data_IF_060532381371
#
_entry.id   IF_060532381371
#
_cell.length_a   1.000
_cell.length_b   1.000
_cell.length_c   1.000
_cell.angle_alpha   90.00
_cell.angle_beta   90.00
_cell.angle_gamma   90.00
#
_symmetry.space_group_name_H-M   'P 1'
#
loop_
_entity.id
_entity.type
_entity.pdbx_description
1 polymer ?
#
# COMPACT_ATOMS: atom_id res chain seq x y z
N UNK A 1 -6.43 11.47 11.94
CA UNK A 1 -6.45 10.60 10.72
C UNK A 1 -6.71 10.97 9.69
N UNK A 2 -6.27 10.55 8.48
CA UNK A 2 -6.99 10.65 7.11
C UNK A 2 -7.49 9.11 6.91
N UNK A 3 -8.68 9.18 6.29
CA UNK A 3 -9.71 8.16 5.60
C UNK A 3 -9.00 8.37 4.00
N UNK A 4 -8.26 7.04 3.69
CA UNK A 4 -8.12 7.28 2.09
C UNK A 4 -8.71 6.27 0.83
N UNK A 5 -8.75 5.99 -0.08
CA UNK A 5 -8.92 4.91 -0.57
C UNK A 5 -8.31 5.47 -2.05
N UNK A 6 -7.51 4.01 -2.81
CA UNK A 6 -7.13 4.00 -3.75
C UNK A 6 -7.88 4.47 -4.73
N UNK A 7 -6.92 5.38 -5.72
CA UNK A 7 -7.98 6.14 -6.97
C UNK A 7 -8.52 5.14 -7.82
N UNK A 8 -7.84 4.18 -8.26
CA UNK A 8 -8.94 3.06 -9.02
C UNK A 8 -9.92 2.33 -8.45
N UNK A 9 -9.98 2.24 -7.12
CA UNK A 9 -11.31 1.81 -6.06
C UNK A 9 -12.43 2.74 -6.37
N UNK A 10 -12.68 4.08 -7.01
CA UNK A 10 -13.56 5.11 -6.58
C UNK A 10 -14.45 5.31 -7.86
N UNK A 11 -14.13 3.96 -8.78
CA UNK A 11 -14.88 3.74 -10.39
C UNK A 11 -14.87 4.86 -11.21
N UNK A 12 -13.79 6.02 -10.97
CA UNK A 12 -13.75 6.90 -12.14
C UNK A 12 -12.35 7.24 -12.39
N UNK A 13 -12.20 7.80 -13.54
CA UNK A 13 -11.09 8.02 -14.50
C UNK A 13 -10.69 9.91 -14.47
N UNK A 14 -9.43 9.96 -14.29
CA UNK A 14 -8.86 11.06 -14.09
C UNK A 14 -9.26 12.20 -13.08
N UNK A 15 -8.11 12.95 -12.50
CA UNK A 15 -8.08 13.71 -10.93
C UNK A 15 -9.08 14.36 -10.75
N UNK A 16 -10.05 15.50 -11.68
CA UNK A 16 -10.84 16.09 -11.47
C UNK A 16 -12.00 15.36 -11.13
N UNK A 17 -12.40 14.07 -11.86
CA UNK A 17 -13.72 13.13 -11.60
C UNK A 17 -13.66 12.29 -10.24
N UNK A 18 -12.16 12.24 -9.56
CA UNK A 18 -11.81 11.41 -8.60
C UNK A 18 -12.11 12.82 -7.44
N UNK A 19 -11.96 14.23 -7.23
CA UNK A 19 -11.97 15.13 -6.78
C UNK A 19 -13.49 14.90 -6.54
N UNK A 20 -14.10 15.30 -7.74
CA UNK A 20 -15.86 15.37 -7.13
C UNK A 20 -16.37 14.33 -6.45
N UNK A 21 -15.71 12.89 -6.93
CA UNK A 21 -16.30 11.30 -6.10
C UNK A 21 -15.66 11.23 -4.98
N UNK A 22 -14.91 11.99 -4.62
CA UNK A 22 -14.16 12.23 -2.80
C UNK A 22 -14.93 13.17 -2.34
N UNK A 23 -15.34 14.23 -2.97
CA UNK A 23 -15.97 15.30 -2.25
C UNK A 23 -17.71 14.74 -1.89
N UNK A 24 -18.55 14.34 -2.88
CA UNK A 24 -19.22 13.60 -2.79
C UNK A 24 -19.86 12.70 -1.94
N UNK A 25 -18.45 11.76 -1.58
CA UNK A 25 -18.16 10.83 -0.42
C UNK A 25 -17.77 11.09 0.97
N UNK A 26 -17.93 12.57 1.10
CA UNK A 26 -16.86 13.53 2.24
C UNK A 26 -15.46 12.54 2.50
N UNK A 27 -14.65 12.76 1.91
CA UNK A 27 -13.40 12.10 1.34
C UNK A 27 -12.13 13.37 1.02
N UNK A 28 -11.23 13.26 1.69
CA UNK A 28 -10.17 14.24 1.41
C UNK A 28 -8.47 13.58 1.04
N UNK A 29 -8.78 12.46 1.03
CA UNK A 29 -7.43 11.53 0.75
C UNK A 29 -7.39 10.35 -0.30
N UNK A 30 -6.07 10.15 -0.55
CA UNK A 30 -6.05 8.94 -1.63
C UNK A 30 -4.65 8.38 -1.27
N UNK A 31 -4.55 7.22 -2.12
CA UNK A 31 -3.96 6.45 -2.46
C UNK A 31 -3.84 6.35 -4.15
N UNK A 32 -2.68 6.98 -4.18
CA UNK A 32 -2.29 7.32 -5.64
C UNK A 32 -1.80 6.28 -6.93
N UNK A 33 -2.22 5.60 -7.56
CA UNK A 33 -2.48 4.42 -8.21
C UNK A 33 -2.41 4.84 -9.86
N UNK A 34 -1.38 6.10 -10.64
CA UNK A 34 -1.95 6.76 -11.26
C UNK A 34 -1.83 6.01 -12.59
N UNK A 35 -1.56 4.86 -12.74
CA UNK A 35 -1.49 3.82 -14.01
C UNK A 35 -2.67 2.93 -14.32
N UNK A 36 -3.13 2.86 -13.29
CA UNK A 36 -4.75 2.20 -13.08
C UNK A 36 -5.72 3.02 -12.90
N UNK A 37 -5.66 4.79 -13.40
CA UNK A 37 -6.70 5.27 -13.09
C UNK A 37 -6.37 6.68 -14.11
N UNK A 38 -5.33 6.81 -14.62
CA UNK A 38 -4.85 7.72 -15.94
C UNK A 38 -4.61 6.72 -16.78
N UNK A 39 -5.45 6.81 -17.84
CA UNK A 39 -5.10 6.55 -18.90
C UNK A 39 -3.73 6.99 -20.00
N UNK A 40 -3.21 8.28 -19.81
CA UNK A 40 -2.27 8.67 -20.61
C UNK A 40 -1.35 8.09 -19.63
N UNK A 41 -0.77 7.61 -18.77
CA UNK A 41 0.16 7.01 -17.71
C UNK A 41 0.07 5.16 -17.88
N UNK A 42 0.29 4.85 -18.86
CA UNK A 42 0.66 3.77 -19.09
C UNK A 42 1.92 2.68 -18.06
N UNK A 43 1.43 1.63 -17.36
CA UNK A 43 2.49 1.42 -16.51
C UNK A 43 3.91 0.67 -17.56
N UNK A 44 4.57 1.83 -17.76
CA UNK A 44 5.81 1.73 -18.62
C UNK A 44 6.98 2.66 -18.31
N UNK A 45 8.13 2.50 -18.63
CA UNK A 45 9.32 3.52 -18.20
C UNK A 45 8.69 5.11 -18.98
N UNK A 46 9.43 5.99 -18.58
CA UNK A 46 9.16 7.39 -18.81
C UNK A 46 8.00 7.93 -19.18
N UNK A 47 6.56 7.00 -19.13
CA UNK A 47 5.35 7.24 -19.05
C UNK A 47 4.57 8.55 -18.24
N UNK A 48 4.98 8.74 -17.29
CA UNK A 48 5.17 9.67 -16.26
C UNK A 48 5.99 10.46 -16.52
N UNK A 49 5.19 11.79 -16.89
CA UNK A 49 6.52 13.21 -17.12
C UNK A 49 6.01 13.89 -16.02
N UNK A 50 7.52 15.30 -16.06
CA UNK A 50 7.14 16.38 -15.32
C UNK A 50 5.81 17.25 -15.35
N UNK A 51 5.13 17.29 -16.74
CA UNK A 51 3.96 17.94 -16.76
C UNK A 51 3.21 17.43 -16.04
N UNK A 52 2.82 16.12 -16.94
CA UNK A 52 1.56 15.05 -16.29
C UNK A 52 1.76 14.80 -14.49
N UNK A 53 2.55 14.56 -13.76
CA UNK A 53 2.80 14.67 -12.54
C UNK A 53 2.78 16.04 -11.84
N UNK A 54 3.13 17.15 -12.32
CA UNK A 54 2.79 18.67 -12.11
C UNK A 54 1.08 18.91 -11.95
N UNK A 55 0.74 18.46 -13.31
CA UNK A 55 -0.93 18.86 -13.49
C UNK A 55 -1.79 17.85 -12.30
N UNK A 56 -1.71 16.55 -12.36
CA UNK A 56 -2.21 15.71 -11.26
C UNK A 56 -1.84 16.32 -9.90
N UNK A 57 -1.01 16.47 -10.15
CA UNK A 57 -0.53 16.80 -8.41
C UNK A 57 -1.38 17.81 -7.86
N UNK A 58 -1.30 19.55 -8.84
CA UNK A 58 -2.00 20.50 -8.51
C UNK A 58 -3.37 19.87 -8.53
N UNK A 59 -3.93 19.56 -9.67
CA UNK A 59 -5.19 19.14 -9.80
C UNK A 59 -6.28 18.47 -8.32
N UNK A 60 -5.69 17.34 -7.41
CA UNK A 60 -5.61 16.96 -6.23
C UNK A 60 -5.67 18.15 -5.16
N UNK A 61 -4.09 18.71 -5.13
CA UNK A 61 -3.95 19.78 -3.95
C UNK A 61 -5.01 20.69 -4.19
N UNK A 62 -5.58 22.03 -5.44
CA UNK A 62 -6.49 22.60 -5.86
C UNK A 62 -7.89 22.08 -5.12
N UNK A 63 -8.26 20.65 -5.34
CA UNK A 63 -9.52 19.68 -5.01
C UNK A 63 -9.20 19.34 -3.33
N UNK A 64 -8.47 19.99 -2.72
CA UNK A 64 -8.09 19.42 -1.15
C UNK A 64 -7.75 18.53 -0.72
N UNK A 65 -7.73 17.30 -1.71
CA UNK A 65 -6.77 15.90 -1.58
C UNK A 65 -5.62 15.86 -1.45
N UNK A 66 -5.51 15.47 0.11
CA UNK A 66 -4.17 14.63 0.64
C UNK A 66 -4.13 13.45 -0.50
N UNK A 67 -2.93 13.71 -0.56
CA UNK A 67 -2.22 12.21 -1.76
C UNK A 67 -1.17 11.31 -0.06
N UNK A 68 -1.69 10.42 0.27
CA UNK A 68 -1.21 9.60 1.90
C UNK A 68 0.29 8.75 1.21
N UNK A 69 -0.15 8.15 0.16
CA UNK A 69 0.81 6.96 -0.97
C UNK A 69 0.90 7.19 -2.23
N UNK A 70 2.09 6.82 -3.04
CA UNK A 70 2.01 6.53 -4.27
C UNK A 70 2.35 5.13 -4.38
N UNK A 71 1.22 4.53 -4.98
CA UNK A 71 1.46 3.41 -5.22
C UNK A 71 1.97 2.78 -6.63
N UNK A 72 3.23 1.93 -6.46
CA UNK A 72 4.34 1.81 -7.62
C UNK A 72 4.16 0.08 -7.77
N UNK A 73 3.00 -1.06 -7.58
CA UNK A 73 3.39 -2.32 -7.47
C UNK A 73 3.74 -3.02 -8.61
N UNK A 74 5.08 -3.71 -8.14
CA UNK A 74 5.65 -4.49 -9.07
C UNK A 74 6.33 -5.64 -8.40
N UNK A 75 6.59 -6.65 -9.09
CA UNK A 75 7.12 -7.79 -8.34
C UNK A 75 8.41 -8.08 -8.40
N UNK A 76 9.35 -7.77 -7.66
CA UNK A 76 11.02 -8.20 -8.03
C UNK A 76 11.88 -9.38 -8.11
N UNK A 77 10.69 -10.10 -8.18
CA UNK A 77 11.04 -11.88 -8.27
C UNK A 77 10.48 -11.85 -9.20
N UNK A 78 9.84 -11.94 -10.36
CA UNK A 78 9.76 -11.80 -11.17
C UNK A 78 10.62 -12.71 -12.63
N UNK A 79 10.19 -13.77 -13.22
CA UNK A 79 10.68 -14.72 -14.08
C UNK A 79 11.72 -13.84 -15.16
N UNK A 80 10.70 -12.97 -15.68
CA UNK A 80 11.34 -12.33 -16.66
C UNK A 80 11.74 -10.80 -15.93
N UNK A 81 13.54 -11.25 -16.24
CA UNK A 81 14.60 -10.31 -15.58
C UNK A 81 14.01 -8.75 -16.26
N UNK A 82 13.91 -8.65 -17.93
CA UNK A 82 13.50 -7.47 -18.38
C UNK A 82 12.28 -6.71 -17.99
N UNK A 83 11.04 -7.41 -17.73
CA UNK A 83 10.20 -6.89 -16.85
C UNK A 83 10.45 -6.34 -15.64
N UNK A 84 11.32 -6.77 -15.05
CA UNK A 84 11.70 -6.16 -13.69
C UNK A 84 12.41 -5.30 -13.65
N UNK A 85 13.40 -4.84 -14.55
CA UNK A 85 14.30 -3.95 -14.91
C UNK A 85 13.56 -2.70 -15.45
N UNK A 86 12.13 -2.82 -16.34
CA UNK A 86 11.38 -1.79 -17.16
C UNK A 86 10.64 -1.42 -15.50
N UNK A 87 9.79 -2.31 -14.83
CA UNK A 87 8.98 -2.02 -13.27
C UNK A 87 10.14 -1.55 -12.46
N UNK A 88 11.61 -1.25 -12.56
CA UNK A 88 12.27 -0.70 -11.38
C UNK A 88 12.47 0.42 -11.88
N UNK A 89 12.50 0.87 -13.25
CA UNK A 89 12.52 2.35 -13.87
C UNK A 89 10.96 2.96 -13.54
N UNK A 90 9.69 2.32 -13.95
CA UNK A 90 8.50 3.02 -13.59
C UNK A 90 8.56 3.50 -12.39
N UNK A 91 9.03 2.80 -11.36
CA UNK A 91 9.04 3.28 -9.90
C UNK A 91 10.05 4.18 -9.71
N UNK A 92 11.09 4.40 -10.06
CA UNK A 92 11.97 5.37 -10.41
C UNK A 92 11.25 6.93 -10.45
N UNK A 93 10.70 6.48 -12.05
CA UNK A 93 10.44 7.71 -12.64
C UNK A 93 9.10 7.90 -11.33
N UNK A 94 8.02 7.36 -10.49
CA UNK A 94 7.59 7.99 -9.28
C UNK A 94 8.21 8.86 -8.04
N UNK A 95 9.08 8.06 -8.16
CA UNK A 95 9.89 8.34 -7.10
C UNK A 95 10.50 9.91 -7.46
N UNK A 96 11.18 9.97 -8.52
CA UNK A 96 11.74 11.42 -9.36
C UNK A 96 10.40 12.31 -9.41
N UNK A 97 9.15 11.99 -9.45
CA UNK A 97 8.09 13.35 -9.80
C UNK A 97 7.10 12.77 -8.07
N UNK A 98 7.77 12.12 -7.16
CA UNK A 98 6.89 12.22 -6.02
C UNK A 98 6.24 13.53 -5.24
N UNK A 99 7.01 14.40 -5.46
CA UNK A 99 6.91 15.63 -4.75
C UNK A 99 6.07 16.69 -5.68
N UNK A 100 6.23 16.29 -6.74
CA UNK A 100 5.28 17.28 -8.09
C UNK A 100 3.37 16.42 -7.99
N UNK A 101 3.50 15.03 -7.57
CA UNK A 101 2.22 13.90 -7.38
C UNK A 101 1.64 14.52 -5.60
N UNK A 102 2.53 15.58 -5.17
CA UNK A 102 2.21 15.83 -3.65
C UNK A 102 1.79 14.89 -2.61
N UNK A 103 2.98 14.04 -2.91
CA UNK A 103 3.69 12.37 -1.72
C UNK A 103 4.41 12.38 -1.84
N UNK A 104 5.82 12.03 -0.75
CA UNK A 104 6.86 11.65 -0.62
C UNK A 104 7.48 10.25 -0.54
N UNK A 105 5.93 9.72 -0.54
CA UNK A 105 6.09 8.03 0.26
C UNK A 105 5.87 6.97 -1.30
N UNK A 106 6.71 5.93 -2.26
CA UNK A 106 6.38 5.77 -3.34
C UNK A 106 6.27 3.83 -2.58
N UNK A 107 5.71 3.02 -2.67
CA UNK A 107 5.54 1.84 -1.94
C UNK A 107 5.00 0.57 -3.24
N UNK A 108 5.24 -0.65 -2.89
CA UNK A 108 5.06 -1.73 -3.07
C UNK A 108 5.17 -2.94 -2.66
N UNK A 109 4.52 -4.03 -2.93
CA UNK A 109 4.84 -5.21 -2.37
C UNK A 109 6.08 -5.98 -2.79
N UNK A 110 6.15 -7.30 -2.23
CA UNK A 110 7.90 -7.94 -2.07
C UNK A 110 7.23 -9.15 -3.12
N UNK A 111 6.38 -8.99 -3.72
CA UNK A 111 6.43 -10.24 -5.15
C UNK A 111 6.77 -11.53 -4.16
N UNK A 112 6.27 -12.49 -5.92
CA UNK A 112 5.96 -13.85 -5.60
C UNK A 112 6.72 -14.27 -7.10
N UNK A 113 7.56 -15.48 -6.64
CA UNK A 113 7.88 -16.42 -7.71
C UNK A 113 6.68 -16.96 -8.64
N UNK A 114 5.41 -16.57 -8.16
CA UNK A 114 4.56 -16.95 -9.51
C UNK A 114 3.81 -16.17 -10.39
N UNK A 115 4.91 -15.64 -10.48
CA UNK A 115 4.87 -14.04 -11.20
C UNK A 115 3.55 -12.96 -11.29
N UNK A 116 2.77 -13.12 -12.42
CA UNK A 116 1.98 -12.37 -12.34
C UNK A 116 0.65 -12.95 -11.40
N UNK A 117 0.65 -13.92 -10.63
CA UNK A 117 -0.48 -14.54 -9.90
C UNK A 117 -0.14 -13.76 -8.51
N UNK A 118 1.16 -13.51 -8.57
CA UNK A 118 1.01 -12.64 -6.58
C UNK A 118 0.83 -13.73 -6.05
N UNK A 119 0.46 -14.89 -5.96
CA UNK A 119 0.44 -15.75 -4.78
C UNK A 119 1.52 -16.97 -4.39
N UNK A 120 1.35 -17.82 -3.45
CA UNK A 120 2.46 -18.94 -3.01
C UNK A 120 3.30 -19.37 -3.72
N UNK A 121 4.34 -19.72 -3.72
CA UNK A 121 5.29 -20.44 -4.37
C UNK A 121 6.22 -20.77 -3.04
N UNK A 122 7.10 -22.34 -3.27
CA UNK A 122 7.67 -22.41 -2.24
C UNK A 122 9.06 -22.02 -2.18
N UNK A 123 9.01 -21.12 -3.65
CA UNK A 123 10.21 -20.58 -3.85
C UNK A 123 10.54 -19.11 -2.88
N UNK A 124 9.14 -18.42 -2.91
CA UNK A 124 9.17 -17.21 -1.43
C UNK A 124 9.85 -17.53 -0.50
N UNK A 125 9.96 -18.83 -0.15
CA UNK A 125 10.63 -19.03 1.24
C UNK A 125 11.99 -19.26 1.67
N UNK A 126 13.27 -18.96 0.44
CA UNK A 126 14.31 -19.42 0.07
C UNK A 126 15.31 -18.18 0.56
N UNK A 127 15.83 -17.58 0.99
CA UNK A 127 17.05 -17.05 1.45
C UNK A 127 17.77 -16.37 -0.05
N UNK A 128 17.80 -16.76 -1.27
CA UNK A 128 17.60 -16.18 -2.33
C UNK A 128 16.29 -15.37 -3.05
N UNK A 129 15.36 -15.23 -2.28
CA UNK A 129 14.58 -14.70 -2.44
C UNK A 129 14.47 -13.68 -1.97
N UNK A 130 14.47 -13.71 -0.76
CA UNK A 130 14.94 -12.67 0.20
C UNK A 130 15.77 -11.98 -0.19
N UNK A 131 17.13 -12.32 -0.38
CA UNK A 131 18.28 -11.52 -1.21
C UNK A 131 18.20 -10.49 -2.32
N UNK A 132 16.95 -11.13 -2.98
CA UNK A 132 16.98 -10.62 -4.69
C UNK A 132 15.65 -9.27 -3.99
N UNK A 133 15.06 -9.47 -3.16
CA UNK A 133 14.29 -8.13 -2.38
C UNK A 133 14.54 -7.02 -2.06
N UNK A 134 16.31 -7.56 -0.88
CA UNK A 134 16.99 -6.71 -0.11
C UNK A 134 17.60 -5.82 -1.48
N UNK A 135 18.49 -6.25 -2.49
CA UNK A 135 18.74 -6.18 -3.37
C UNK A 135 18.20 -4.99 -4.25
N UNK A 136 16.88 -5.17 -4.69
CA UNK A 136 15.87 -4.40 -5.30
C UNK A 136 15.52 -3.48 -4.46
N UNK A 137 15.13 -3.66 -3.71
CA UNK A 137 14.50 -2.21 -1.92
C UNK A 137 15.60 -1.20 -1.97
N UNK A 138 16.86 -1.62 -2.03
CA UNK A 138 18.44 -0.98 -1.56
C UNK A 138 18.50 0.35 -2.72
N UNK A 139 18.25 -0.61 -3.69
CA UNK A 139 18.61 0.35 -5.22
C UNK A 139 17.71 1.22 -5.23
N UNK A 140 16.73 1.08 -4.98
CA UNK A 140 15.38 2.09 -5.30
C UNK A 140 15.12 3.06 -4.19
N UNK A 141 15.77 2.40 -2.90
CA UNK A 141 15.84 3.50 -1.72
C UNK A 141 17.01 4.26 -1.75
N UNK A 142 18.30 4.03 -2.57
CA UNK A 142 19.34 5.30 -2.91
C UNK A 142 18.96 6.04 -3.48
N UNK A 143 18.18 5.56 -4.89
CA UNK A 143 17.55 6.40 -5.95
C UNK A 143 17.06 7.48 -4.95
N UNK A 144 15.63 6.92 -4.37
CA UNK A 144 14.81 7.73 -3.24
C UNK A 144 15.64 8.95 -2.35
N UNK A 145 16.55 8.26 -2.04
CA UNK A 145 17.20 9.13 -1.06
C UNK A 145 17.95 10.68 -2.34
N UNK A 146 18.41 10.64 -3.30
CA UNK A 146 18.36 11.06 -4.16
C UNK A 146 17.43 12.34 -4.46
N UNK A 147 16.03 11.74 -4.69
CA UNK A 147 15.30 12.16 -4.80
C UNK A 147 14.04 13.28 -3.75
N UNK A 148 15.00 13.04 -2.10
CA UNK A 148 14.15 13.50 -0.95
C UNK A 148 13.25 12.53 -0.62
N UNK A 149 12.84 11.37 -1.15
CA UNK A 149 11.79 10.40 -1.04
C UNK A 149 12.20 9.24 0.03
N UNK A 150 10.95 8.82 -0.04
CA UNK A 150 11.04 7.35 0.94
C UNK A 150 10.36 6.14 0.01
N UNK A 151 10.98 5.05 0.58
CA UNK A 151 10.12 3.70 -0.18
C UNK A 151 9.02 3.26 0.91
N UNK A 152 8.25 2.87 0.78
CA UNK A 152 7.10 1.83 1.55
C UNK A 152 7.17 0.56 1.15
N UNK A 153 7.76 -0.36 2.12
CA UNK A 153 7.47 -1.81 1.61
C UNK A 153 6.34 -1.94 2.72
N UNK A 154 5.58 -3.33 1.68
CA UNK A 154 4.47 -4.28 2.24
C UNK A 154 4.71 -5.81 2.17
N UNK A 155 4.10 -6.26 2.84
CA UNK A 155 4.62 -7.68 3.30
C UNK A 155 3.28 -8.82 3.08
N UNK A 156 3.29 -9.94 2.70
CA UNK A 156 1.63 -10.63 2.24
C UNK A 156 2.44 -12.04 2.20
N UNK A 157 1.37 -12.78 3.10
CA UNK A 157 1.39 -13.90 2.93
C UNK A 157 1.57 -15.09 1.65
N UNK A 158 1.33 -14.43 0.63
CA UNK A 158 1.90 -15.32 -0.52
C UNK A 158 3.29 -14.84 -1.02
N UNK A 159 3.44 -13.56 -0.50
CA UNK A 159 4.91 -13.15 -0.63
C UNK A 159 6.12 -13.47 -0.56
N UNK A 160 7.24 -13.19 -0.73
CA UNK A 160 8.37 -12.94 -0.18
C UNK A 160 8.59 -12.73 1.15
N UNK A 161 8.15 -11.65 1.72
CA UNK A 161 8.09 -11.20 3.18
C UNK A 161 6.42 -11.19 3.60
N UNK A 162 6.41 -13.03 3.34
CA UNK A 162 5.41 -13.53 4.09
C UNK A 162 4.59 -13.50 5.88
N UNK A 163 5.38 -12.60 6.41
CA UNK A 163 5.25 -12.57 7.82
C UNK A 163 5.93 -11.41 7.95
N UNK A 164 5.44 -10.64 9.72
CA UNK A 164 6.58 -9.57 9.51
C UNK A 164 7.76 -9.86 10.46
N UNK A 165 8.28 -10.78 11.11
CA UNK A 165 9.56 -10.99 10.96
C UNK A 165 10.70 -10.92 9.51
N UNK A 166 9.96 -11.37 8.42
CA UNK A 166 10.95 -11.70 6.82
C UNK A 166 10.67 -10.25 6.85
N UNK A 167 9.24 -9.52 6.85
CA UNK A 167 9.52 -8.20 6.52
C UNK A 167 10.55 -7.18 7.18
N UNK A 168 10.69 -7.67 8.34
CA UNK A 168 11.91 -7.07 9.22
C UNK A 168 12.74 -7.12 8.83
N UNK A 169 13.46 -8.83 8.26
CA UNK A 169 14.52 -9.05 7.85
C UNK A 169 14.93 -8.12 6.36
N UNK A 170 13.85 -8.28 5.75
CA UNK A 170 14.04 -7.20 4.36
C UNK A 170 14.35 -5.97 4.65
N UNK A 171 13.81 -5.21 5.70
CA UNK A 171 13.86 -3.93 6.08
C UNK A 171 15.04 -3.58 6.70
N UNK A 172 15.63 -4.60 7.33
CA UNK A 172 16.94 -4.45 8.30
C UNK A 172 18.05 -4.85 6.69
N UNK A 173 18.12 -5.37 6.36
CA UNK A 173 19.00 -5.99 5.59
C UNK A 173 19.00 -4.98 4.12
N UNK A 174 17.83 -4.15 3.77
CA UNK A 174 18.18 -2.89 3.22
C UNK A 174 18.83 -1.57 3.96
N UNK A 175 19.05 -2.01 4.91
CA UNK A 175 19.33 -0.91 5.98
C UNK A 175 19.52 0.53 5.73
N UNK A 176 18.46 1.45 4.85
CA UNK A 176 18.52 2.86 4.61
C UNK A 176 17.19 3.08 5.93
N UNK A 177 17.63 4.81 6.19
CA UNK A 177 16.36 5.70 6.61
C UNK A 177 15.68 6.10 6.42
N UNK A 178 15.45 6.00 4.80
CA UNK A 178 14.48 6.07 4.33
C UNK A 178 13.09 4.72 3.65
N UNK A 179 13.42 3.42 4.13
CA UNK A 179 12.97 2.70 4.22
C UNK A 179 12.07 2.87 5.25
N UNK A 180 10.21 2.85 4.62
CA UNK A 180 9.03 2.95 5.48
C UNK A 180 8.19 1.44 5.23
N UNK A 181 7.42 0.84 5.92
CA UNK A 181 6.47 -0.01 6.09
C UNK A 181 4.66 0.48 5.71
N UNK A 182 4.04 -0.17 4.97
CA UNK A 182 3.11 -0.66 4.51
C UNK A 182 2.29 -1.32 5.48
N UNK A 183 1.59 -1.46 6.48
CA UNK A 183 0.93 -2.39 7.35
C UNK A 183 -0.44 -2.55 6.47
N UNK A 184 -0.71 -4.06 6.53
CA UNK A 184 -2.07 -4.96 6.30
C UNK A 184 -2.30 -5.92 7.09
N UNK A 185 -2.52 -5.47 7.94
CA UNK A 185 -2.98 -7.29 8.74
C UNK A 185 -3.86 -8.51 8.05
N UNK A 186 -4.40 -8.11 6.91
CA UNK A 186 -5.42 -9.36 6.27
C UNK A 186 -4.33 -9.34 5.29
N UNK A 187 -3.24 -8.74 4.64
CA UNK A 187 -2.34 -9.44 3.96
C UNK A 187 -1.31 -10.31 4.26
N UNK A 188 -1.67 -10.89 5.76
CA UNK A 188 -0.79 -11.71 6.72
C UNK A 188 -1.32 -12.80 7.15
N UNK A 189 -2.84 -12.62 6.66
CA UNK A 189 -3.65 -13.74 7.31
C UNK A 189 -3.57 -15.23 5.91
N UNK A 190 -3.98 -16.40 6.60
CA UNK A 190 -4.09 -17.54 5.94
C UNK A 190 -5.24 -18.16 6.64
N UNK A 191 -5.36 -19.48 6.33
CA UNK A 191 -6.32 -20.68 6.84
C UNK A 191 -6.27 -20.82 8.64
N UNK A 192 -4.23 -21.35 8.44
CA UNK A 192 -3.59 -21.37 10.26
C UNK A 192 -3.66 -20.20 11.00
N UNK A 193 -3.94 -19.34 10.86
CA UNK A 193 -3.74 -18.19 11.21
C UNK A 193 -4.44 -16.91 11.72
N UNK A 194 -5.62 -16.50 10.82
CA UNK A 194 -6.50 -15.76 10.60
C UNK A 194 -7.21 -15.16 11.92
N UNK A 195 -7.58 -16.27 13.00
CA UNK A 195 -7.95 -15.34 14.16
C UNK A 195 -7.07 -15.21 15.05
N UNK A 196 -5.74 -15.13 14.57
CA UNK A 196 -4.60 -14.56 15.68
C UNK A 196 -4.13 -13.08 14.83
N UNK A 197 -4.93 -12.52 14.10
CA UNK A 197 -4.75 -11.09 13.52
C UNK A 197 -4.55 -9.91 14.41
N UNK A 198 -4.85 -10.05 15.93
CA UNK A 198 -4.77 -8.83 16.33
C UNK A 198 -2.96 -9.19 17.57
N UNK A 199 -2.86 -10.76 17.59
CA UNK A 199 -1.10 -10.70 18.05
C UNK A 199 -0.13 -10.36 16.32
N UNK A 200 -0.75 -10.69 14.95
CA UNK A 200 0.02 -10.35 13.80
C UNK A 200 0.15 -8.34 14.20
N UNK A 201 -0.62 -7.93 14.42
CA UNK A 201 -0.84 -6.62 14.38
C UNK A 201 0.15 -6.00 16.02
N UNK A 202 -0.19 -6.76 16.84
CA UNK A 202 0.76 -5.81 17.69
C UNK A 202 2.27 -6.27 17.42
N UNK A 203 2.67 -7.54 16.68
CA UNK A 203 3.60 -7.98 16.67
C UNK A 203 4.11 -6.66 15.82
N UNK A 204 3.24 -6.44 14.82
CA UNK A 204 3.88 -5.41 13.42
C UNK A 204 4.13 -3.74 13.70
N UNK A 205 3.17 -3.54 14.87
CA UNK A 205 3.40 -1.82 15.30
C UNK A 205 4.54 -2.02 16.35
N UNK A 206 5.14 -3.25 16.96
CA UNK A 206 6.05 -3.47 18.10
C UNK A 206 7.60 -3.43 16.79
N UNK A 207 7.19 -4.44 16.17
CA UNK A 207 8.64 -4.36 14.89
C UNK A 207 9.02 -3.34 14.36
N UNK A 208 8.04 -2.59 13.68
CA UNK A 208 8.05 -1.78 12.97
C UNK A 208 8.04 -0.12 13.41
N UNK A 209 7.81 -0.08 14.81
CA UNK A 209 7.95 1.59 15.50
C UNK A 209 8.29 2.62 14.79
N UNK A 210 7.74 3.69 14.56
CA UNK A 210 8.26 4.20 14.15
C UNK A 210 8.44 4.45 12.26
N UNK A 211 8.31 3.56 11.69
CA UNK A 211 8.21 3.17 10.42
C UNK A 211 6.83 3.07 9.63
N UNK A 212 5.91 2.54 10.06
CA UNK A 212 4.60 2.30 9.79
C UNK A 212 4.20 3.72 8.87
N UNK A 213 3.55 4.00 7.58
CA UNK A 213 3.31 5.58 7.45
C UNK A 213 2.15 5.15 7.19
N UNK A 214 1.62 4.06 6.33
CA UNK A 214 0.23 3.67 6.25
C UNK A 214 -0.19 2.18 6.48
N UNK A 215 -1.87 2.50 6.82
CA UNK A 215 -1.97 1.31 7.17
C UNK A 215 -3.30 1.24 5.96
N UNK A 216 -3.43 -0.47 5.43
CA UNK A 216 -4.39 -0.74 5.16
C UNK A 216 -5.73 -1.48 5.32
N UNK A 217 -6.60 -0.98 5.50
CA UNK A 217 -8.00 -1.74 6.16
C UNK A 217 -8.56 -2.57 4.96
N UNK A 218 -8.88 -3.85 5.36
CA UNK A 218 -9.29 -4.36 4.59
C UNK A 218 -10.29 -5.39 5.89
N UNK A 219 -11.20 -6.37 5.55
CA UNK A 219 -11.74 -7.35 6.54
C UNK A 219 -12.26 -8.61 5.83
N UNK A 220 -12.21 -9.63 6.44
CA UNK A 220 -12.47 -11.07 6.01
C UNK A 220 -13.62 -11.65 6.12
N UNK A 221 -14.25 -12.82 5.85
CA UNK A 221 -15.14 -13.75 6.17
C UNK A 221 -14.36 -14.97 5.81
N UNK A 222 -14.70 -15.86 6.10
CA UNK A 222 -14.22 -17.31 6.50
C UNK A 222 -15.39 -18.03 4.63
N UNK A 223 -14.78 -17.93 4.31
CA UNK A 223 -15.94 -19.01 3.29
C UNK A 223 -14.87 -20.21 2.25
N UNK A 224 -15.66 -21.14 2.50
CA UNK A 224 -14.91 -22.95 1.91
C UNK A 224 -13.88 -22.97 2.30
N UNK A 225 -13.82 -22.63 3.99
CA UNK A 225 -12.27 -23.11 4.72
C UNK A 225 -11.16 -21.92 3.95
N UNK A 226 -11.55 -21.10 3.40
CA UNK A 226 -10.27 -20.13 3.14
C UNK A 226 -10.54 -18.69 3.51
N UNK A 227 -9.74 -17.84 4.05
CA UNK A 227 -9.46 -16.35 3.65
C UNK A 227 -9.98 -15.48 3.04
N UNK A 228 -11.36 -15.02 3.02
CA UNK A 228 -11.81 -13.77 1.53
C UNK A 228 -11.97 -12.79 2.24
N UNK A 229 -11.11 -11.82 1.07
CA UNK A 229 -11.84 -10.28 1.59
C UNK A 229 -12.72 -9.71 1.35
N UNK A 230 -13.38 -9.11 1.95
CA UNK A 230 -14.45 -8.14 1.97
C UNK A 230 -14.11 -6.82 2.40
N UNK A 231 -14.81 -5.57 2.26
CA UNK A 231 -14.45 -4.33 3.08
C UNK A 231 -14.94 -4.31 3.97
N UNK A 232 -14.05 -3.01 4.79
CA UNK A 232 -14.14 -2.99 6.31
C UNK A 232 -15.48 -2.80 7.07
N UNK A 233 -15.57 -3.50 7.94
CA UNK A 233 -16.76 -4.05 8.96
C UNK A 233 -17.85 -5.05 8.50
N UNK A 234 -17.56 -5.50 7.25
CA UNK A 234 -18.65 -6.50 6.82
C UNK A 234 -18.15 -7.79 6.81
N UNK A 235 -16.88 -8.33 7.74
CA UNK A 235 -16.16 -9.41 7.99
C UNK A 235 -16.03 -9.79 9.44
N UNK A 236 -14.72 -10.53 9.95
CA UNK A 236 -14.55 -10.72 11.18
C UNK A 236 -13.75 -9.98 12.37
N UNK A 237 -12.89 -9.29 11.38
CA UNK A 237 -12.38 -8.34 12.33
C UNK A 237 -12.64 -7.35 13.31
N UNK A 238 -12.47 -7.39 14.71
CA UNK A 238 -12.24 -6.44 15.31
C UNK A 238 -12.50 -5.12 15.07
N UNK A 239 -12.44 -4.36 14.73
CA UNK A 239 -12.42 -2.77 14.47
C UNK A 239 -11.86 -2.08 15.56
N UNK A 240 -12.69 -2.00 16.62
CA UNK A 240 -12.36 -1.28 17.88
C UNK A 240 -11.04 -1.73 18.50
N UNK A 241 -10.83 -3.13 18.72
CA UNK A 241 -9.51 -3.24 18.86
C UNK A 241 -8.39 -3.31 18.04
N UNK A 242 -8.57 -2.88 16.38
CA UNK A 242 -7.51 -2.73 15.91
C UNK A 242 -7.34 -1.43 15.73
N UNK A 243 -8.23 -0.81 15.69
CA UNK A 243 -8.21 0.84 15.17
C UNK A 243 -7.43 1.81 16.72
N UNK A 244 -7.99 0.87 18.57
CA UNK A 244 -7.14 1.23 19.37
C UNK A 244 -5.73 1.60 19.36
N UNK A 245 -5.64 0.36 18.87
CA UNK A 245 -3.91 0.32 18.85
C UNK A 245 -3.24 1.08 17.81
N UNK A 246 -4.04 1.06 16.48
CA UNK A 246 -3.60 1.99 15.57
C UNK A 246 -3.29 3.42 15.76
N UNK A 247 -4.67 4.01 16.55
CA UNK A 247 -4.77 5.31 17.22
C UNK A 247 -3.83 5.49 18.15
N UNK A 248 -3.18 4.52 18.88
CA UNK A 248 -2.06 4.67 20.25
C UNK A 248 -0.92 4.38 19.38
N UNK A 249 -0.61 3.60 18.21
CA UNK A 249 0.54 4.14 17.59
C UNK A 249 0.91 5.62 16.99
N UNK A 250 -0.06 5.69 16.24
CA UNK A 250 -0.30 6.93 15.26
C UNK A 250 -1.91 7.90 15.45
N UNK A 251 -1.92 8.67 16.20
CA UNK A 251 -3.25 9.23 16.30
C UNK A 251 -3.57 10.43 15.03
N UNK A 252 -2.29 10.14 13.96
CA UNK A 252 -2.41 10.97 12.23
C UNK A 252 -2.39 10.01 11.54
N UNK A 253 -2.75 8.89 11.86
CA UNK A 253 -2.58 7.74 10.95
C UNK A 253 -3.20 7.94 9.59
N UNK A 254 -2.74 7.47 8.74
CA UNK A 254 -3.43 7.29 6.95
C UNK A 254 -3.79 6.18 7.16
N UNK A 255 -5.52 5.76 6.97
CA UNK A 255 -6.24 4.62 6.67
C UNK A 255 -6.24 4.40 5.42
N UNK A 256 -6.24 3.38 4.96
CA UNK A 256 -6.31 3.24 3.06
C UNK A 256 -7.27 1.97 2.98
N UNK A 257 -8.83 2.50 2.76
CA UNK A 257 -9.56 1.47 2.79
C UNK A 257 -9.49 0.45 1.44
N UNK A 258 -8.89 -0.61 1.72
CA UNK A 258 -8.55 -1.20 0.31
C UNK A 258 -9.33 -2.27 -0.38
N UNK A 259 -9.83 -2.42 -1.57
CA UNK A 259 -10.63 -2.91 -2.40
C UNK A 259 -12.23 -2.59 -2.03
N UNK A 260 -12.33 -1.38 -1.55
CA UNK A 260 -13.69 -1.06 -0.83
C UNK A 260 -14.20 0.08 -2.22
N UNK A 261 -15.55 -0.37 -2.45
CA UNK A 261 -15.89 0.08 -4.52
C UNK A 261 -16.99 0.00 -3.77
N UNK A 262 -17.47 0.78 -5.00
CA UNK A 262 -19.08 1.23 -5.30
C UNK A 262 -19.80 1.77 -4.09
N UNK A 263 -20.85 1.06 -3.84
CA UNK A 263 -22.03 1.95 -2.79
C UNK A 263 -21.17 1.10 -1.36
N UNK A 264 -20.20 0.47 -1.20
CA UNK A 264 -19.58 0.68 0.33
C UNK A 264 -18.23 1.58 0.61
N UNK A 265 -18.08 2.46 -0.37
CA UNK A 265 -17.04 3.62 0.20
C UNK A 265 -17.85 4.52 1.13
N UNK A 266 -18.92 5.26 1.10
CA UNK A 266 -19.45 5.79 1.84
C UNK A 266 -19.76 4.96 3.08
N UNK A 267 -20.31 4.33 3.64
CA UNK A 267 -20.62 3.22 4.76
C UNK A 267 -19.60 2.71 5.72
N UNK A 268 -18.21 2.39 4.39
CA UNK A 268 -16.93 1.77 5.12
C UNK A 268 -16.49 3.03 5.88
N UNK A 269 -16.23 4.22 5.34
CA UNK A 269 -15.70 5.05 5.74
C UNK A 269 -16.41 5.63 7.10
N UNK A 270 -17.40 6.12 6.91
CA UNK A 270 -18.39 6.79 8.48
C UNK A 270 -18.09 5.18 9.14
N UNK A 271 -18.07 3.95 8.90
CA UNK A 271 -18.08 2.97 10.24
C UNK A 271 -16.90 3.37 11.03
N UNK A 272 -15.45 3.62 9.59
CA UNK A 272 -14.00 3.30 10.23
C UNK A 272 -14.08 4.84 11.15
N UNK A 273 -14.64 6.21 10.23
CA UNK A 273 -14.44 7.33 11.58
C UNK A 273 -15.13 7.01 12.90
N UNK A 274 -16.25 7.04 12.79
CA UNK A 274 -17.05 6.15 13.87
C UNK A 274 -16.47 5.99 14.95
N UNK A 275 -15.41 4.56 14.78
CA UNK A 275 -15.10 3.54 15.54
C UNK A 275 -13.99 4.33 15.83
N UNK A 276 -13.14 5.25 15.29
CA UNK A 276 -11.78 5.66 15.49
C UNK A 276 -11.77 7.18 16.68
N UNK A 277 -13.58 7.23 16.23
CA UNK A 277 -14.05 8.67 17.25
C UNK A 277 -14.07 8.29 18.52
N UNK A 278 -14.97 6.94 19.21
CA UNK A 278 -15.25 6.11 19.90
C UNK A 278 -13.82 5.44 20.83
N UNK A 279 -12.82 5.08 20.09
CA UNK A 279 -12.08 4.38 20.96
C UNK A 279 -10.61 5.35 21.47
#
# INVERSE_FOLDING_TARGET
>A
MKIAFRTHDLGVKGAGAAVEKLHECGLDAVQLVAYKFIDEIPYKPNALTAEIAAELGRTLKEGGITVGLIGAYFNPVHSNKEKVANCKTVFKDYLKYSNLLGCNIVGSETGSFNDDKWTYNPLNRTEEALQTVIETFTELADYAKEQGAYIGMEGAAGHVCWNVATLKRAVDGVNRDNVKVIFDIYNYLDESNHSRYLEILDEGLKTFAGRIVVFHLKDYVMQDGKVKQVPPGKGLFDYPAILSRIKAYDKDAVLVLEGTTGENIVPCSEYVRRIWDEV
#
